data_IF_265594269352
#
_entry.id   IF_265594269352
#
_cell.length_a   1.000
_cell.length_b   1.000
_cell.length_c   1.000
_cell.angle_alpha   90.00
_cell.angle_beta   90.00
_cell.angle_gamma   90.00
#
_symmetry.space_group_name_H-M   'P 1'
#
loop_
_entity.id
_entity.type
_entity.pdbx_description
1 polymer ?
#
# COMPACT_ATOMS: atom_id res chain seq x y z
N UNK A 1 9.35 -19.13 33.60
CA UNK A 1 8.26 -19.35 32.36
C UNK A 1 8.20 -18.07 31.38
N UNK A 2 8.86 -18.18 30.35
CA UNK A 2 8.73 -17.08 29.97
C UNK A 2 7.11 -17.11 28.86
N UNK A 3 6.28 -16.60 28.71
CA UNK A 3 4.91 -16.89 28.35
C UNK A 3 4.86 -16.09 27.18
N UNK A 4 5.00 -17.11 26.59
CA UNK A 4 5.38 -16.57 24.67
C UNK A 4 3.68 -16.65 24.24
N UNK A 5 4.09 -15.32 23.74
CA UNK A 5 2.53 -15.12 22.94
C UNK A 5 2.86 -15.65 21.61
N UNK A 6 1.07 -16.17 21.48
CA UNK A 6 0.84 -16.95 20.15
C UNK A 6 -0.57 -16.54 19.94
N UNK A 7 0.05 -16.60 18.25
CA UNK A 7 -1.12 -15.63 17.32
C UNK A 7 -1.30 -16.87 16.09
N UNK A 8 -3.02 -17.00 16.31
CA UNK A 8 -3.25 -18.08 15.27
C UNK A 8 -4.32 -17.40 14.49
N UNK A 9 -4.03 -17.73 13.14
CA UNK A 9 -5.03 -16.79 11.84
C UNK A 9 -5.45 -18.58 10.75
N UNK A 10 -6.79 -18.37 10.84
CA UNK A 10 -7.37 -19.02 9.79
C UNK A 10 -7.87 -18.68 8.96
N UNK A 11 -8.09 -18.98 7.95
CA UNK A 11 -8.55 -18.19 6.42
C UNK A 11 -8.75 -19.60 5.93
N UNK A 12 -10.07 -19.04 5.54
CA UNK A 12 -10.80 -20.31 4.66
C UNK A 12 -10.73 -19.42 3.11
N UNK A 13 -10.37 -20.14 2.45
CA UNK A 13 -10.87 -19.37 0.45
C UNK A 13 -10.52 -21.06 0.12
N UNK A 14 -11.49 -21.62 -0.08
CA UNK A 14 -11.16 -22.98 -1.40
C UNK A 14 -10.63 -24.01 -0.72
N UNK A 15 -9.51 -23.83 0.38
CA UNK A 15 -8.60 -24.93 1.19
C UNK A 15 -8.53 -23.98 2.39
N UNK A 16 -8.42 -24.68 3.64
CA UNK A 16 -8.37 -24.02 4.75
C UNK A 16 -7.04 -24.08 5.05
N UNK A 17 -6.37 -22.80 5.53
CA UNK A 17 -4.92 -22.42 5.94
C UNK A 17 -4.94 -22.09 7.56
N UNK A 18 -4.02 -22.41 7.84
CA UNK A 18 -4.07 -22.24 9.32
C UNK A 18 -2.79 -22.48 9.85
N UNK A 19 -2.04 -20.67 9.94
CA UNK A 19 -1.08 -20.29 10.65
C UNK A 19 -0.91 -19.85 11.60
N UNK A 20 -0.04 -20.30 12.20
CA UNK A 20 0.36 -20.17 13.99
C UNK A 20 1.73 -19.41 13.99
N UNK A 21 1.78 -17.68 14.68
CA UNK A 21 2.88 -17.26 14.85
C UNK A 21 3.10 -17.03 16.06
N UNK A 22 4.61 -17.40 16.68
CA UNK A 22 4.47 -17.60 18.05
C UNK A 22 6.53 -16.68 18.13
N UNK A 23 5.99 -15.81 19.66
CA UNK A 23 6.99 -15.18 19.70
C UNK A 23 7.15 -14.64 21.00
N UNK A 24 8.44 -14.49 21.73
CA UNK A 24 8.07 -14.25 23.27
C UNK A 24 8.04 -12.24 23.49
N UNK A 25 7.74 -11.61 22.15
CA UNK A 25 7.18 -10.47 22.39
C UNK A 25 5.84 -9.79 21.63
N UNK A 26 5.31 -9.55 22.22
CA UNK A 26 3.58 -9.33 21.68
C UNK A 26 3.59 -8.47 20.43
N UNK A 27 4.63 -7.35 20.27
CA UNK A 27 4.36 -6.24 19.70
C UNK A 27 5.15 -7.03 18.18
N UNK A 28 6.29 -7.57 18.22
CA UNK A 28 7.18 -8.41 17.40
C UNK A 28 5.91 -9.66 16.86
N UNK A 29 5.37 -10.35 17.50
CA UNK A 29 4.18 -11.49 17.09
C UNK A 29 2.95 -10.96 15.82
N UNK A 30 2.58 -9.82 16.46
CA UNK A 30 1.89 -8.73 15.83
C UNK A 30 2.08 -8.74 14.42
N UNK A 31 3.21 -7.87 14.46
CA UNK A 31 4.21 -7.36 13.25
C UNK A 31 4.35 -8.63 12.27
N UNK A 32 4.68 -9.92 12.44
CA UNK A 32 5.12 -10.79 12.01
C UNK A 32 3.54 -11.10 11.52
N UNK A 33 3.14 -11.81 12.32
CA UNK A 33 1.34 -12.06 11.86
C UNK A 33 0.69 -11.16 10.76
N UNK A 34 1.21 -10.06 10.52
CA UNK A 34 0.62 -8.52 9.66
C UNK A 34 1.19 -8.94 8.48
N UNK A 35 2.53 -9.06 8.36
CA UNK A 35 3.44 -9.59 7.36
C UNK A 35 2.87 -10.67 6.44
N UNK A 36 2.62 -12.18 7.22
CA UNK A 36 2.26 -12.79 6.69
C UNK A 36 1.09 -12.63 5.81
N UNK A 37 0.03 -11.95 6.61
CA UNK A 37 -1.64 -11.60 5.92
C UNK A 37 -1.46 -11.00 4.77
N UNK A 38 -0.82 -10.05 5.17
CA UNK A 38 -0.15 -8.43 3.63
C UNK A 38 0.56 -9.84 2.27
N UNK A 39 1.21 -11.05 2.56
CA UNK A 39 1.66 -11.91 1.73
C UNK A 39 0.60 -12.66 1.13
N UNK A 40 0.27 -13.47 2.26
CA UNK A 40 -1.01 -14.31 1.85
C UNK A 40 -2.33 -13.86 0.78
N UNK A 41 -2.98 -12.51 1.05
CA UNK A 41 -3.86 -11.68 0.34
C UNK A 41 -3.01 -10.90 -1.09
N UNK A 42 -1.72 -11.06 -0.98
CA UNK A 42 -1.21 -10.73 -2.63
C UNK A 42 -1.06 -12.14 -3.14
N UNK A 43 -1.33 -13.75 -2.85
CA UNK A 43 -0.92 -14.48 -3.47
C UNK A 43 -2.61 -15.45 -3.64
N UNK A 44 -3.55 -15.03 -2.93
CA UNK A 44 -4.63 -15.32 -3.02
C UNK A 44 -5.98 -14.25 -3.81
N UNK A 45 -5.37 -13.10 -3.70
CA UNK A 45 -6.16 -12.25 -4.45
C UNK A 45 -5.57 -12.59 -5.70
N UNK A 46 -6.90 -12.70 -6.74
CA UNK A 46 -6.53 -13.03 -8.10
C UNK A 46 -5.16 -11.44 -8.26
N UNK A 47 -4.09 -12.21 -9.33
CA UNK A 47 -3.69 -10.86 -9.85
C UNK A 47 -4.78 -10.11 -10.61
N UNK A 48 -5.33 -8.98 -10.04
CA UNK A 48 -6.11 -8.27 -10.40
C UNK A 48 -4.63 -7.96 -11.83
N UNK A 49 -5.29 -8.23 -12.91
CA UNK A 49 -4.51 -7.14 -14.03
C UNK A 49 -4.76 -6.01 -13.63
N UNK A 50 -3.49 -5.30 -12.68
CA UNK A 50 -3.80 -4.06 -12.37
C UNK A 50 -3.52 -3.46 -14.07
N UNK A 51 -4.87 -3.52 -14.81
CA UNK A 51 -4.55 -2.56 -15.77
C UNK A 51 -4.23 -1.24 -15.37
N UNK A 52 -3.35 -1.21 -16.01
CA UNK A 52 -3.10 0.74 -15.38
C UNK A 52 -3.84 1.40 -16.37
N UNK A 53 -4.99 1.85 -16.12
CA UNK A 53 -6.32 2.45 -16.50
C UNK A 53 -5.30 3.84 -15.80
N UNK A 54 -4.57 4.32 -16.52
CA UNK A 54 -4.16 6.00 -15.66
C UNK A 54 -4.92 6.30 -14.73
N UNK A 55 -4.91 7.20 -14.01
CA UNK A 55 -5.53 8.18 -12.81
C UNK A 55 -6.83 8.37 -13.47
N UNK A 56 -7.61 8.51 -13.26
CA UNK A 56 -9.27 9.01 -13.82
C UNK A 56 -9.25 10.53 -14.41
N UNK A 57 -9.97 11.18 -15.27
CA UNK A 57 -9.58 12.54 -15.23
C UNK A 57 -10.92 12.97 -13.90
N UNK A 58 -12.06 12.29 -13.19
CA UNK A 58 -12.83 12.91 -12.17
C UNK A 58 -11.33 13.15 -10.76
N UNK A 59 -10.43 11.77 -10.76
CA UNK A 59 -9.54 11.78 -9.82
C UNK A 59 -8.72 13.37 -10.13
N UNK A 60 -8.08 13.60 -11.41
CA UNK A 60 -7.00 14.89 -11.41
C UNK A 60 -7.69 15.70 -11.41
N UNK A 61 -9.14 16.11 -11.20
CA UNK A 61 -9.50 17.16 -11.02
C UNK A 61 -9.87 17.46 -9.74
N UNK A 62 -9.51 16.19 -8.38
CA UNK A 62 -9.40 16.51 -7.28
C UNK A 62 -8.13 16.89 -6.36
N UNK A 63 -6.94 16.34 -7.39
CA UNK A 63 -5.71 16.67 -7.30
C UNK A 63 -5.27 17.82 -6.43
N UNK A 64 -5.30 18.98 -6.49
CA UNK A 64 -5.50 20.04 -6.40
C UNK A 64 -5.66 20.18 -4.73
N UNK A 65 -6.45 19.47 -4.23
CA UNK A 65 -7.22 19.71 -3.16
C UNK A 65 -6.48 18.78 -2.21
N UNK A 66 -6.08 17.62 -2.46
CA UNK A 66 -5.46 16.38 -2.39
C UNK A 66 -3.61 16.52 -1.38
N UNK A 67 -3.63 16.18 -0.36
CA UNK A 67 -2.18 16.05 0.44
C UNK A 67 -1.55 15.13 -0.30
N UNK A 68 -0.29 15.55 -0.20
CA UNK A 68 0.87 14.39 -0.81
C UNK A 68 0.70 13.09 -0.56
N UNK A 69 0.64 12.82 1.05
CA UNK A 69 0.03 11.42 0.78
C UNK A 69 -1.06 10.89 0.27
N UNK A 70 -2.57 11.67 0.09
CA UNK A 70 -3.42 11.44 -0.75
C UNK A 70 -2.59 10.55 -2.25
N UNK A 71 -2.16 11.94 -2.74
CA UNK A 71 -2.06 11.78 -4.13
C UNK A 71 -1.12 10.67 -4.44
N UNK A 72 0.12 10.57 -3.50
CA UNK A 72 0.75 9.13 -3.81
C UNK A 72 -0.38 7.93 -3.01
N UNK A 73 -1.02 8.21 -2.00
CA UNK A 73 -2.07 6.30 -2.10
C UNK A 73 -2.71 6.66 -3.66
N UNK A 74 -3.28 7.49 -4.13
CA UNK A 74 -4.36 7.65 -5.57
C UNK A 74 -3.01 7.16 -6.55
N UNK A 75 -2.15 7.56 -6.64
CA UNK A 75 -1.18 6.79 -7.82
C UNK A 75 -0.68 5.52 -7.56
N UNK A 76 -0.40 5.14 -6.26
CA UNK A 76 -0.27 4.04 -6.13
C UNK A 76 -1.20 2.67 -6.45
N UNK A 77 -2.59 3.27 -6.12
CA UNK A 77 -3.85 2.51 -6.22
C UNK A 77 -3.90 2.48 -7.53
N UNK A 78 -3.89 3.20 -8.52
CA UNK A 78 -4.26 3.07 -10.01
C UNK A 78 -3.48 2.84 -10.66
N UNK A 79 -1.97 3.12 -10.68
CA UNK A 79 -0.67 2.46 -11.09
C UNK A 79 0.52 1.63 -10.93
N UNK A 80 -0.17 1.46 -10.14
CA UNK A 80 0.38 0.41 -9.28
C UNK A 80 2.06 0.75 -8.18
N UNK A 81 3.24 -0.52 -8.87
CA UNK A 81 4.28 -0.01 -7.62
C UNK A 81 5.31 0.81 -8.51
N UNK A 82 5.60 1.77 -7.39
CA UNK A 82 6.39 3.07 -8.53
C UNK A 82 7.58 3.19 -7.85
N UNK A 83 8.80 3.65 -8.15
CA UNK A 83 10.17 4.88 -7.67
C UNK A 83 9.36 5.98 -6.87
N UNK A 84 10.26 6.04 -6.38
CA UNK A 84 10.03 7.94 -5.49
C UNK A 84 9.94 8.97 -7.12
N UNK A 85 10.86 8.82 -7.77
CA UNK A 85 11.78 9.22 -8.92
C UNK A 85 9.89 9.45 -10.38
N UNK A 86 9.62 7.94 -10.30
CA UNK A 86 8.42 7.79 -11.03
C UNK A 86 7.34 8.40 -10.26
N UNK A 87 6.96 8.89 -8.83
CA UNK A 87 6.05 9.29 -8.17
C UNK A 87 6.29 11.04 -8.83
N UNK A 88 6.80 11.37 -8.37
CA UNK A 88 7.59 12.73 -8.35
C UNK A 88 7.16 13.41 -9.90
N UNK A 89 7.68 12.61 -10.50
CA UNK A 89 7.80 13.03 -11.83
C UNK A 89 6.24 12.78 -12.59
N UNK A 90 5.28 11.82 -11.97
CA UNK A 90 3.83 11.27 -12.32
C UNK A 90 2.91 12.19 -11.73
N UNK A 91 3.50 12.94 -10.73
CA UNK A 91 2.35 13.90 -9.85
C UNK A 91 2.54 15.05 -10.60
N UNK A 92 3.74 15.69 -10.84
CA UNK A 92 3.84 16.60 -11.47
C UNK A 92 3.05 16.60 -13.12
N UNK A 93 3.32 15.58 -13.60
CA UNK A 93 2.42 15.35 -15.31
C UNK A 93 0.77 15.53 -15.03
N UNK A 94 0.50 14.91 -13.90
CA UNK A 94 -0.98 15.23 -13.59
C UNK A 94 -1.34 16.34 -12.92
N UNK A 95 -0.69 17.40 -12.53
CA UNK A 95 -0.72 18.54 -12.29
C UNK A 95 -0.83 19.44 -10.67
N UNK A 96 -0.28 18.61 -9.86
CA UNK A 96 0.08 18.40 -8.81
C UNK A 96 1.64 17.77 -8.13
N UNK A 97 2.70 18.39 -8.13
CA UNK A 97 3.78 17.61 -7.85
C UNK A 97 4.30 17.68 -6.13
N UNK A 98 4.33 15.93 -5.79
CA UNK A 98 4.77 15.37 -4.73
C UNK A 98 6.09 16.06 -4.82
N UNK A 99 6.76 16.77 -3.79
CA UNK A 99 8.17 17.21 -4.05
C UNK A 99 9.29 15.99 -3.56
N UNK A 100 10.51 16.25 -4.45
CA UNK A 100 11.34 14.80 -3.84
C UNK A 100 12.06 14.91 -2.44
N UNK A 101 12.24 16.31 -1.88
CA UNK A 101 12.67 16.94 -0.77
C UNK A 101 11.22 15.52 0.47
N UNK A 102 10.06 15.76 -0.02
CA UNK A 102 8.72 14.93 0.69
C UNK A 102 8.95 13.65 0.58
N UNK A 103 9.55 12.91 -0.51
CA UNK A 103 9.79 11.89 -0.91
C UNK A 103 10.76 10.87 -0.12
N UNK A 104 11.60 11.96 0.28
CA UNK A 104 12.75 11.61 0.96
C UNK A 104 12.60 11.46 2.30
N UNK A 105 12.18 13.23 2.83
CA UNK A 105 12.48 12.98 4.28
C UNK A 105 10.95 12.71 4.82
N UNK A 106 10.03 12.68 3.97
CA UNK A 106 8.40 12.09 4.79
C UNK A 106 7.73 10.70 4.65
N UNK A 107 8.34 10.55 3.09
CA UNK A 107 7.29 8.91 2.31
C UNK A 107 7.17 7.95 3.50
N UNK A 108 8.15 7.19 3.97
CA UNK A 108 8.06 6.27 5.05
C UNK A 108 7.84 6.83 6.22
N UNK A 109 7.71 7.73 7.14
CA UNK A 109 7.07 8.53 8.38
C UNK A 109 5.71 8.84 7.78
N UNK A 110 5.23 9.56 7.16
CA UNK A 110 3.79 9.57 7.13
C UNK A 110 2.92 8.61 6.34
N UNK A 111 3.27 7.49 5.55
CA UNK A 111 3.26 6.21 5.04
C UNK A 111 3.16 5.29 5.66
N UNK A 112 3.90 4.93 6.50
CA UNK A 112 4.00 3.88 7.26
C UNK A 112 2.79 2.76 7.29
N UNK A 113 3.27 1.33 7.47
CA UNK A 113 1.73 0.42 7.36
C UNK A 113 0.70 0.57 6.26
N UNK A 114 0.97 1.79 5.42
CA UNK A 114 0.39 2.31 4.54
C UNK A 114 1.25 1.57 2.76
N UNK A 115 1.87 1.48 2.87
CA UNK A 115 3.37 1.10 2.03
C UNK A 115 4.11 0.11 2.20
N UNK A 116 4.88 -0.56 1.62
CA UNK A 116 5.62 -1.86 1.49
C UNK A 116 6.80 -1.41 0.43
N UNK A 117 8.07 -1.73 0.48
CA UNK A 117 9.05 -1.63 -0.67
C UNK A 117 9.67 -3.57 -1.09
N UNK A 118 9.34 -2.81 -2.15
CA UNK A 118 10.46 -4.28 -2.88
C UNK A 118 11.88 -3.90 -3.91
N UNK A 119 12.59 -4.42 -4.01
CA UNK A 119 13.79 -4.18 -4.80
C UNK A 119 12.99 -4.87 -6.08
N UNK A 120 13.82 -3.59 -6.99
CA UNK A 120 13.41 -3.70 -8.74
C UNK A 120 14.65 -4.58 -8.92
N UNK A 121 14.94 -5.53 -10.21
CA UNK A 121 16.00 -6.15 -10.78
C UNK A 121 16.79 -5.32 -11.15
N UNK A 122 16.77 -3.81 -11.37
CA UNK A 122 17.33 -3.19 -11.35
C UNK A 122 18.20 -2.35 -9.98
N UNK A 123 17.99 -2.47 -8.85
CA UNK A 123 18.60 -2.50 -7.40
C UNK A 123 17.81 -1.07 -7.03
N UNK A 124 16.79 -0.25 -7.76
CA UNK A 124 15.85 0.83 -7.23
C UNK A 124 14.91 -0.07 -6.30
N UNK A 125 14.49 0.97 -5.24
CA UNK A 125 13.07 0.74 -4.44
C UNK A 125 12.04 1.08 -4.74
N UNK A 126 10.98 0.11 -4.86
CA UNK A 126 9.89 0.25 -5.66
C UNK A 126 9.07 0.34 -4.54
N UNK A 127 7.82 1.36 -4.39
CA UNK A 127 6.67 1.24 -3.11
C UNK A 127 5.61 0.74 -3.83
N UNK A 128 4.80 0.26 -3.17
CA UNK A 128 3.19 -0.29 -3.29
C UNK A 128 2.35 -0.72 -2.39
N UNK A 129 1.17 -0.44 -2.39
CA UNK A 129 0.24 -0.29 -1.65
C UNK A 129 0.36 -1.67 -0.46
N UNK A 130 0.04 -1.59 0.81
CA UNK A 130 -0.10 -2.52 1.96
C UNK A 130 -1.36 -2.97 1.71
N UNK A 131 -2.06 -3.96 2.23
CA UNK A 131 -3.82 -4.11 1.85
C UNK A 131 -4.47 -3.11 2.81
N UNK A 132 -3.92 -2.97 4.16
CA UNK A 132 -4.65 -1.59 4.40
C UNK A 132 -3.94 -0.25 3.96
N UNK A 133 -3.00 0.28 2.92
CA UNK A 133 -2.71 1.12 2.24
C UNK A 133 -3.72 0.93 1.03
N UNK A 134 -4.13 0.08 0.65
CA UNK A 134 -5.39 0.01 -0.74
C UNK A 134 -6.38 0.41 0.04
N UNK A 135 -7.19 -0.14 1.39
CA UNK A 135 -8.39 0.18 2.00
C UNK A 135 -8.13 1.63 1.93
N UNK A 136 -6.99 2.26 2.85
CA UNK A 136 -7.13 3.76 2.70
C UNK A 136 -7.43 4.94 1.75
N UNK A 137 -6.53 4.21 0.45
CA UNK A 137 -6.74 4.77 -0.60
C UNK A 137 -7.83 4.96 -1.39
N UNK A 138 -8.88 3.70 -1.25
CA UNK A 138 -10.30 3.56 -1.33
C UNK A 138 -11.29 4.54 -0.63
N UNK A 139 -10.78 4.49 0.56
CA UNK A 139 -11.58 5.63 1.43
C UNK A 139 -11.14 6.66 1.46
N UNK A 140 -10.31 7.56 1.10
CA UNK A 140 -9.65 8.36 0.22
C UNK A 140 -10.94 8.87 -0.99
N UNK A 141 -10.51 7.70 -2.23
CA UNK A 141 -11.31 7.81 -3.31
C UNK A 141 -12.96 8.54 -2.94
N UNK A 142 -13.80 7.37 -2.18
CA UNK A 142 -14.65 7.96 -1.82
C UNK A 142 -15.13 8.94 -1.00
N UNK A 143 -14.48 9.79 -0.40
CA UNK A 143 -14.33 10.35 0.32
C UNK A 143 -14.57 11.72 -0.49
N UNK A 144 -14.08 11.77 -2.09
CA UNK A 144 -13.84 12.56 -2.93
C UNK A 144 -15.03 12.64 -4.08
N UNK A 145 -15.98 11.73 -3.73
CA UNK A 145 -17.15 11.42 -4.39
C UNK A 145 -16.53 10.19 -5.52
N UNK A 146 -15.43 10.07 -5.67
CA UNK A 146 -15.28 8.86 -6.79
C UNK A 146 -15.84 7.62 -6.29
N UNK A 147 -16.54 7.17 -7.57
CA UNK A 147 -16.92 5.88 -7.78
C UNK A 147 -15.77 4.92 -7.94
N UNK A 148 -15.44 4.16 -7.25
CA UNK A 148 -14.41 2.83 -7.55
C UNK A 148 -15.20 1.52 -8.36
N UNK A 149 -15.16 1.20 -9.08
CA UNK A 149 -15.46 0.09 -9.93
C UNK A 149 -15.19 -1.56 -8.84
#
# INVERSE_FOLDING_TARGET
MDEGVSITLELTVGQRLKLTVTGSDPRSVVRAAKEVLDVIYVELAPPQEQQRQGVPPSVIEKLPKMSNKEIVLTLLYFEGEMSKEAINQRSKELGKEVTKEWLDKKLYTEMEGLISSVESGEGHKLYRLTVYGRQKAEEVLRSLGISLP
#
